data_IF_622341522607
#
_entry.id   IF_622341522607
#
_cell.length_a   1.000
_cell.length_b   1.000
_cell.length_c   1.000
_cell.angle_alpha   90.00
_cell.angle_beta   90.00
_cell.angle_gamma   90.00
#
_symmetry.space_group_name_H-M   'P 1'
#
loop_
_entity.id
_entity.type
_entity.pdbx_description
1 polymer ?
#
# COMPACT_ATOMS: atom_id res chain seq x y z
N UNK A 1 -5.11 20.94 -10.83
CA UNK A 1 -4.68 20.91 -9.80
C UNK A 1 -3.37 22.14 -9.56
N UNK A 2 -1.81 22.09 -10.07
CA UNK A 2 -0.88 23.15 -9.40
C UNK A 2 -1.25 24.62 -9.54
N UNK A 3 -2.29 24.86 -10.35
CA UNK A 3 -2.79 26.35 -10.92
C UNK A 3 -3.87 26.52 -9.47
N UNK A 4 -4.18 25.58 -8.58
CA UNK A 4 -5.05 25.64 -7.29
C UNK A 4 -4.38 25.44 -6.25
N UNK A 5 -2.42 25.27 -6.98
CA UNK A 5 -2.03 25.45 -5.16
C UNK A 5 -1.75 24.45 -4.42
N UNK A 6 -2.30 23.26 -4.78
CA UNK A 6 -2.19 21.96 -4.48
C UNK A 6 -0.91 21.50 -4.02
N UNK A 7 0.16 21.69 -5.47
CA UNK A 7 1.49 21.39 -4.77
C UNK A 7 2.57 22.53 -3.49
N UNK A 8 1.39 23.04 -3.37
CA UNK A 8 2.02 23.51 -1.76
C UNK A 8 1.90 22.85 -0.71
N UNK A 9 0.93 22.09 -0.40
CA UNK A 9 0.79 21.03 0.88
C UNK A 9 1.52 19.78 0.52
N UNK A 10 2.47 19.69 -0.83
CA UNK A 10 3.16 18.39 -0.90
C UNK A 10 2.83 16.94 -1.26
N UNK A 11 1.01 17.27 -1.01
CA UNK A 11 0.48 15.78 -1.44
C UNK A 11 -1.28 16.46 -1.62
N UNK A 12 -1.72 15.58 -2.48
CA UNK A 12 -2.97 15.69 -3.11
C UNK A 12 -3.69 14.63 -2.62
N UNK A 13 -5.04 14.43 -2.52
CA UNK A 13 -6.15 13.25 -2.82
C UNK A 13 -7.32 13.72 -4.31
N UNK A 14 -6.75 12.51 -4.92
CA UNK A 14 -8.01 12.74 -6.13
C UNK A 14 -9.09 12.19 -6.09
N UNK A 15 -9.86 12.00 -6.14
CA UNK A 15 -11.62 11.03 -5.93
C UNK A 15 -11.83 10.56 -7.04
N UNK A 16 -11.71 9.57 -8.01
CA UNK A 16 -12.19 9.54 -9.39
C UNK A 16 -13.92 9.51 -9.16
N UNK A 17 -14.35 9.88 -11.10
CA UNK A 17 -15.87 9.65 -10.70
C UNK A 17 -16.01 8.21 -10.18
N UNK A 18 -17.71 8.08 -9.53
CA UNK A 18 -17.83 7.03 -9.11
C UNK A 18 -18.46 5.91 -10.18
N UNK A 19 -18.77 6.08 -11.56
CA UNK A 19 -18.11 5.23 -12.44
C UNK A 19 -17.20 4.69 -12.94
N UNK A 20 -16.14 5.06 -12.52
CA UNK A 20 -15.08 5.09 -12.95
C UNK A 20 -14.30 3.50 -12.10
N UNK A 21 -13.78 2.54 -12.71
CA UNK A 21 -13.74 1.50 -12.09
C UNK A 21 -12.08 0.65 -12.99
N UNK A 22 -10.93 0.83 -12.07
CA UNK A 22 -9.60 0.23 -12.94
C UNK A 22 -9.48 -1.10 -13.44
N UNK A 23 -10.65 -1.90 -12.74
CA UNK A 23 -10.87 -3.77 -12.82
C UNK A 23 -12.23 -3.53 -12.60
N UNK A 24 -12.78 -5.13 -13.19
CA UNK A 24 -13.97 -5.11 -12.67
C UNK A 24 -14.23 -6.49 -11.38
N UNK A 25 -13.32 -6.82 -11.18
CA UNK A 25 -13.61 -7.81 -9.80
C UNK A 25 -12.05 -7.99 -9.69
N UNK A 26 -11.62 -8.13 -8.13
CA UNK A 26 -10.44 -9.08 -7.77
C UNK A 26 -10.11 -10.37 -7.09
N UNK A 27 -11.20 -11.38 -7.41
CA UNK A 27 -11.15 -12.62 -6.84
C UNK A 27 -10.13 -13.35 -7.96
N UNK A 28 -9.27 -12.92 -8.76
CA UNK A 28 -8.36 -13.66 -9.73
C UNK A 28 -6.92 -13.39 -9.40
N UNK A 29 -6.64 -12.47 -7.47
CA UNK A 29 -5.46 -12.11 -7.60
C UNK A 29 -4.48 -12.84 -6.77
N UNK A 30 -5.04 -14.03 -6.06
CA UNK A 30 -4.89 -14.86 -5.05
C UNK A 30 -3.95 -15.96 -5.06
N UNK A 31 -3.35 -15.74 -6.49
CA UNK A 31 -2.20 -16.20 -6.90
C UNK A 31 -0.83 -15.57 -7.58
N UNK A 32 -0.97 -14.30 -7.27
CA UNK A 32 -0.20 -13.34 -7.36
C UNK A 32 0.83 -13.40 -6.35
N UNK A 33 2.34 -13.56 -6.97
CA UNK A 33 3.28 -13.93 -6.02
C UNK A 33 3.75 -12.69 -5.60
N UNK A 34 4.28 -12.36 -4.68
CA UNK A 34 5.19 -11.42 -3.91
C UNK A 34 6.16 -11.89 -3.62
N UNK A 35 7.45 -11.25 -4.75
CA UNK A 35 8.53 -12.36 -4.53
C UNK A 35 9.63 -11.96 -3.49
N UNK A 36 9.64 -11.15 -2.98
CA UNK A 36 10.33 -10.40 -2.25
C UNK A 36 9.47 -9.83 -0.96
N UNK A 37 8.82 -10.29 0.01
CA UNK A 37 7.95 -9.71 0.74
C UNK A 37 8.91 -8.55 2.01
N UNK A 38 8.68 -7.57 2.75
CA UNK A 38 9.39 -7.17 3.58
C UNK A 38 8.98 -7.43 5.33
N UNK A 39 9.60 -7.91 5.95
CA UNK A 39 9.54 -7.60 7.44
C UNK A 39 9.82 -5.88 8.10
N UNK A 40 9.23 -5.32 8.74
CA UNK A 40 9.25 -4.12 8.86
C UNK A 40 9.94 -3.77 10.21
N UNK A 41 11.71 -4.08 10.61
CA UNK A 41 11.57 -4.29 12.20
C UNK A 41 12.17 -2.76 12.16
N UNK A 42 10.62 -2.18 13.41
CA UNK A 42 11.14 -0.66 13.67
C UNK A 42 11.84 -0.89 15.22
N UNK A 43 12.87 0.29 15.51
CA UNK A 43 13.24 0.37 16.69
C UNK A 43 13.25 2.00 17.17
N UNK A 44 13.16 3.10 18.27
CA UNK A 44 13.04 3.56 18.38
C UNK A 44 11.82 4.33 19.55
N UNK A 45 11.85 5.20 19.91
CA UNK A 45 10.84 5.46 21.63
C UNK A 45 10.64 7.35 20.91
N UNK A 46 9.63 7.28 21.63
CA UNK A 46 9.43 9.28 21.74
C UNK A 46 8.82 9.61 20.45
N UNK A 47 8.34 9.22 19.70
CA UNK A 47 8.37 9.42 18.33
C UNK A 47 9.27 9.75 16.98
N UNK A 48 10.40 9.31 17.70
CA UNK A 48 12.07 9.41 16.33
C UNK A 48 11.97 7.63 16.54
N UNK A 49 12.04 7.20 15.50
CA UNK A 49 11.84 5.74 14.93
C UNK A 49 12.84 5.44 13.69
N UNK A 50 13.89 4.52 13.81
CA UNK A 50 14.42 4.04 12.99
C UNK A 50 13.77 2.47 12.10
N UNK A 51 13.57 2.28 10.84
CA UNK A 51 12.78 1.02 10.12
C UNK A 51 14.02 0.26 9.46
N UNK A 52 14.22 -1.01 9.95
CA UNK A 52 15.08 -2.11 8.97
C UNK A 52 14.33 -2.86 8.13
N UNK A 53 14.61 -3.66 7.17
CA UNK A 53 13.97 -4.41 6.28
C UNK A 53 14.32 -5.68 6.12
N UNK A 54 13.40 -6.74 6.44
CA UNK A 54 14.43 -7.52 6.38
C UNK A 54 13.18 -8.50 5.24
N UNK A 55 14.18 -9.41 3.91
CA UNK A 55 13.33 -9.80 3.28
C UNK A 55 12.92 -11.30 3.75
N UNK A 56 11.81 -11.47 3.15
CA UNK A 56 11.32 -12.78 3.77
C UNK A 56 11.03 -14.00 2.50
N UNK A 57 10.66 -15.01 2.50
CA UNK A 57 10.61 -15.82 1.59
C UNK A 57 9.12 -15.45 0.66
N UNK A 58 8.92 -15.72 -0.66
CA UNK A 58 8.41 -15.70 -1.28
C UNK A 58 6.87 -16.53 -0.66
N UNK A 59 5.69 -15.59 -0.93
CA UNK A 59 4.31 -16.02 -0.61
C UNK A 59 3.46 -15.17 -1.81
N UNK A 60 2.17 -16.47 -1.92
CA UNK A 60 1.35 -15.68 -2.95
C UNK A 60 0.38 -14.30 -2.07
N UNK A 61 -0.18 -13.84 -2.81
CA UNK A 61 -1.15 -12.81 -2.24
C UNK A 61 -2.59 -13.38 -1.11
N UNK A 62 -3.03 -14.80 -1.87
CA UNK A 62 -3.44 -15.46 -0.76
C UNK A 62 -2.92 -15.77 0.44
N UNK A 63 -1.47 -16.05 0.72
CA UNK A 63 -0.87 -16.65 2.00
C UNK A 63 -0.97 -15.15 2.46
N UNK A 64 -0.19 -14.08 1.96
CA UNK A 64 -0.45 -12.55 2.79
C UNK A 64 -1.57 -12.02 3.31
N UNK A 65 -2.24 -12.49 2.36
CA UNK A 65 -3.91 -11.75 3.27
C UNK A 65 -4.16 -13.06 4.16
N UNK A 66 -4.47 -14.14 4.37
CA UNK A 66 -4.41 -15.26 5.60
C UNK A 66 -3.52 -14.34 6.57
N UNK A 67 -2.32 -14.20 6.56
CA UNK A 67 -1.11 -13.78 7.38
C UNK A 67 -1.68 -12.71 7.92
N UNK A 68 -2.20 -11.41 7.08
CA UNK A 68 -3.12 -10.28 7.68
C UNK A 68 -4.16 -10.00 7.84
N UNK A 69 -4.74 -10.98 8.14
CA UNK A 69 -5.90 -11.47 8.88
C UNK A 69 -5.92 -12.47 10.15
N UNK A 70 -4.98 -13.07 10.19
CA UNK A 70 -4.65 -13.84 11.75
C UNK A 70 -4.46 -12.70 12.86
N UNK A 71 -4.94 -13.48 13.88
CA UNK A 71 -5.21 -12.73 15.55
C UNK A 71 -3.88 -11.93 15.58
N UNK A 72 -2.62 -12.60 15.14
CA UNK A 72 -1.08 -11.77 15.32
C UNK A 72 -1.40 -10.50 14.88
N UNK A 73 -1.77 -10.03 13.18
CA UNK A 73 -1.46 -9.19 12.50
C UNK A 73 -2.64 -8.66 12.12
N UNK A 74 -4.05 -8.95 12.82
CA UNK A 74 -5.03 -8.64 12.08
C UNK A 74 -5.22 -7.18 13.00
N UNK A 75 -6.07 -6.06 12.56
CA UNK A 75 -6.12 -4.86 13.00
C UNK A 75 -6.78 -4.95 14.16
N UNK A 76 -6.42 -3.99 15.28
CA UNK A 76 -6.87 -4.10 16.77
C UNK A 76 -8.46 -3.58 16.37
N UNK A 77 -9.28 -3.64 17.34
CA UNK A 77 -10.37 -3.13 17.06
C UNK A 77 -10.33 -1.13 17.89
N UNK A 78 -10.94 -0.58 17.24
CA UNK A 78 -10.75 0.56 17.80
C UNK A 78 -12.38 1.60 17.56
N UNK A 79 -12.29 2.69 17.88
CA UNK A 79 -13.49 3.41 17.94
C UNK A 79 -13.74 4.41 16.79
N UNK A 80 -12.41 5.19 16.61
CA UNK A 80 -12.33 6.17 15.18
C UNK A 80 -10.90 6.17 15.02
N UNK A 81 -10.46 6.79 13.74
CA UNK A 81 -9.45 7.08 13.15
C UNK A 81 -8.23 8.03 14.05
N UNK A 82 -8.53 8.21 14.76
CA UNK A 82 -7.27 8.82 15.79
C UNK A 82 -7.30 8.04 17.07
N UNK A 83 -8.08 6.78 17.45
CA UNK A 83 -7.43 5.98 18.36
C UNK A 83 -6.96 4.92 17.91
N UNK A 84 -7.13 4.55 16.09
CA UNK A 84 -6.27 3.78 15.52
C UNK A 84 -5.04 4.73 14.94
N UNK A 85 -4.68 5.62 14.88
CA UNK A 85 -3.54 6.25 14.89
C UNK A 85 -2.74 6.35 16.07
N UNK A 86 -3.11 6.70 17.53
CA UNK A 86 -2.55 6.52 18.83
C UNK A 86 -1.88 4.76 18.74
N UNK A 87 -2.89 3.86 18.75
CA UNK A 87 -2.22 2.49 18.54
C UNK A 87 -1.39 2.24 17.65
N UNK A 88 -1.87 3.09 16.52
CA UNK A 88 -0.26 2.37 15.52
C UNK A 88 1.25 3.17 16.11
N UNK A 89 1.09 4.39 16.27
CA UNK A 89 2.55 4.84 16.99
C UNK A 89 2.90 4.39 18.40
N UNK A 90 1.94 3.97 19.33
CA UNK A 90 2.36 3.56 20.54
C UNK A 90 2.87 1.92 20.30
N UNK A 91 2.09 0.86 19.53
CA UNK A 91 2.67 -0.58 19.27
C UNK A 91 3.54 -0.55 18.26
N UNK A 92 4.31 0.20 17.47
CA UNK A 92 5.30 0.31 16.17
C UNK A 92 5.93 -0.76 16.37
N UNK A 93 7.08 -0.44 17.39
CA UNK A 93 7.86 -1.45 17.36
C UNK A 93 7.50 -2.78 18.51
N UNK A 94 6.51 -3.45 18.71
CA UNK A 94 6.04 -4.92 19.25
C UNK A 94 5.93 -5.67 18.03
N UNK A 95 5.32 -5.51 17.18
CA UNK A 95 4.67 -6.79 16.07
C UNK A 95 5.42 -6.14 14.63
N UNK A 96 6.62 -6.55 14.13
CA UNK A 96 6.72 -6.22 12.82
C UNK A 96 6.18 -6.77 11.51
N UNK A 97 5.77 -6.09 11.18
CA UNK A 97 4.52 -6.55 10.29
C UNK A 97 5.38 -6.98 8.78
N UNK A 98 4.76 -7.21 7.57
CA UNK A 98 5.26 -7.80 6.91
C UNK A 98 4.48 -7.37 5.69
N UNK A 99 5.36 -6.47 4.49
CA UNK A 99 4.28 -5.42 3.28
C UNK A 99 5.38 -6.16 2.43
N UNK A 100 4.49 -6.82 1.31
CA UNK A 100 4.48 -7.24 0.34
C UNK A 100 4.59 -5.80 -1.20
N UNK A 101 5.85 -5.18 -1.36
CA UNK A 101 6.35 -4.01 -1.11
C UNK A 101 6.80 -4.22 -3.16
N UNK A 102 7.03 -3.25 -3.67
CA UNK A 102 8.05 -3.61 -5.17
C UNK A 102 7.88 -4.62 -5.90
N UNK A 103 6.31 -5.10 -6.18
CA UNK A 103 6.07 -6.28 -7.25
C UNK A 103 5.92 -5.33 -8.53
N UNK A 104 6.57 -5.81 -9.42
CA UNK A 104 6.07 -5.82 -10.68
C UNK A 104 4.99 -5.86 -11.17
N UNK A 105 4.40 -5.28 -12.42
CA UNK A 105 2.89 -5.72 -12.76
C UNK A 105 1.81 -4.42 -12.74
N UNK A 106 0.59 -4.74 -13.18
CA UNK A 106 -0.45 -3.64 -13.36
C UNK A 106 -2.01 -4.38 -12.77
N UNK A 107 -2.92 -3.90 -11.98
CA UNK A 107 -4.19 -5.05 -11.70
C UNK A 107 -4.90 -4.05 -12.43
N UNK A 108 -4.43 -3.07 -13.24
CA UNK A 108 -5.67 -2.06 -14.34
C UNK A 108 -6.12 -3.35 -15.54
N UNK A 109 -7.46 -3.44 -15.94
CA UNK A 109 -7.34 -4.18 -16.86
C UNK A 109 -7.05 -3.13 -18.43
N UNK A 110 -7.14 -3.95 -19.31
CA UNK A 110 -6.29 -3.94 -20.59
C UNK A 110 -7.45 -2.71 -21.10
N UNK A 111 -8.40 -3.34 -20.91
CA UNK A 111 -9.94 -2.20 -21.53
C UNK A 111 -10.19 -0.98 -21.10
N UNK A 112 -9.71 -0.76 -19.85
CA UNK A 112 -9.75 0.25 -18.75
C UNK A 112 -10.03 1.63 -19.70
N UNK A 113 -11.00 2.74 -19.90
CA UNK A 113 -10.54 4.24 -20.51
C UNK A 113 -9.61 5.15 -19.70
N UNK A 114 -8.63 5.25 -20.40
CA UNK A 114 -7.24 5.74 -20.93
C UNK A 114 -7.19 6.34 -19.55
N UNK A 115 -8.38 7.15 -18.78
CA UNK A 115 -8.65 7.91 -17.36
C UNK A 115 -7.61 6.96 -16.55
N UNK A 116 -6.48 7.54 -16.27
CA UNK A 116 -5.37 7.39 -14.81
C UNK A 116 -4.88 5.84 -14.78
N UNK A 117 -4.61 5.10 -16.01
CA UNK A 117 -3.77 3.86 -16.05
C UNK A 117 -2.44 4.26 -15.28
N UNK A 118 -2.01 3.81 -14.52
CA UNK A 118 -0.60 4.60 -13.97
C UNK A 118 0.48 3.52 -14.73
N UNK A 119 0.24 2.70 -15.33
CA UNK A 119 1.21 1.83 -16.28
C UNK A 119 1.57 2.72 -17.86
N UNK A 120 0.26 3.88 -18.04
CA UNK A 120 0.20 4.07 -19.37
C UNK A 120 0.35 5.50 -19.32
N UNK A 121 0.05 6.19 -17.91
CA UNK A 121 1.09 7.91 -17.94
C UNK A 121 1.95 8.39 -18.66
N UNK A 122 1.83 9.09 -19.91
CA UNK A 122 2.63 9.87 -20.53
C UNK A 122 3.74 10.90 -19.88
N UNK A 123 4.62 9.56 -19.30
CA UNK A 123 5.84 10.17 -18.64
C UNK A 123 6.47 10.51 -19.40
N UNK A 124 6.93 12.13 -19.35
CA UNK A 124 8.03 13.02 -20.11
C UNK A 124 9.47 12.57 -19.46
N UNK A 125 9.74 11.78 -18.27
CA UNK A 125 11.11 11.47 -17.81
C UNK A 125 11.67 10.27 -18.68
N UNK A 126 10.84 9.68 -19.90
CA UNK A 126 11.61 8.84 -20.99
C UNK A 126 12.19 9.51 -21.75
N UNK A 127 12.83 10.68 -21.95
CA UNK A 127 13.24 11.07 -22.69
C UNK A 127 14.66 11.37 -22.12
N UNK A 128 15.78 10.56 -22.15
CA UNK A 128 17.56 10.27 -21.98
C UNK A 128 18.11 9.21 -22.12
#
# INVERSE_FOLDING_TARGET
MESKGAHRAGLAKVIPPKEWKPRKHYDDIDDLMIPAPIQQMVTGQSGLFTQYNIQKKPMTVKEFRQLANSDKYCTPRYMDYEDLERKYWKNLTFVAPIYGADINGSIYDEVCVIVCIISSLPCPLQVS
#
